data_IF_459553969633
#
_entry.id   IF_459553969633
#
_cell.length_a   1.000
_cell.length_b   1.000
_cell.length_c   1.000
_cell.angle_alpha   90.00
_cell.angle_beta   90.00
_cell.angle_gamma   90.00
#
_symmetry.space_group_name_H-M   'P 1'
#
loop_
_entity.id
_entity.type
_entity.pdbx_description
1 polymer ?
#
# COMPACT_ATOMS: atom_id res chain seq x y z
N UNK A 1 -23.90 10.00 -1.97
CA UNK A 1 -22.93 10.97 -2.27
C UNK A 1 -22.33 11.05 -3.70
N UNK A 2 -22.48 11.91 -4.21
CA UNK A 2 -22.25 12.02 -5.34
C UNK A 2 -20.93 11.70 -5.72
N UNK A 3 -20.57 11.35 -6.65
CA UNK A 3 -19.15 10.75 -7.18
C UNK A 3 -17.89 11.76 -6.98
N UNK A 4 -18.74 13.65 -7.26
CA UNK A 4 -17.77 14.10 -7.27
C UNK A 4 -17.30 14.62 -6.04
N UNK A 5 -18.57 14.17 -4.95
CA UNK A 5 -18.34 14.36 -3.49
C UNK A 5 -17.50 13.66 -2.22
N UNK A 6 -17.07 12.32 -3.04
CA UNK A 6 -16.71 11.51 -2.83
C UNK A 6 -14.58 11.80 -2.72
N UNK A 7 -14.66 12.95 -3.77
CA UNK A 7 -13.24 13.30 -3.75
C UNK A 7 -12.86 14.21 -2.32
N UNK A 8 -11.86 13.93 -1.51
CA UNK A 8 -11.07 14.66 -0.99
C UNK A 8 -10.10 15.14 -1.54
N UNK A 9 -9.90 16.50 -0.77
CA UNK A 9 -8.22 16.95 -1.59
C UNK A 9 -7.28 16.22 -0.69
N UNK A 10 -5.91 15.96 -1.77
CA UNK A 10 -4.57 15.42 -1.22
C UNK A 10 -4.18 16.08 0.10
N UNK A 11 -4.08 16.91 0.57
CA UNK A 11 -3.69 17.35 1.88
C UNK A 11 -4.38 16.67 3.05
N UNK A 12 -6.13 16.46 2.88
CA UNK A 12 -6.73 16.46 3.68
C UNK A 12 -6.54 14.66 3.83
N UNK A 13 -6.43 13.86 2.69
CA UNK A 13 -6.58 12.57 2.53
C UNK A 13 -4.96 12.18 3.15
N UNK A 14 -3.87 12.74 3.43
CA UNK A 14 -2.92 12.51 3.59
C UNK A 14 -2.77 12.75 5.55
N UNK A 15 -3.32 13.62 6.03
CA UNK A 15 -3.34 14.06 7.35
C UNK A 15 -4.49 12.62 7.91
N UNK A 16 -5.49 12.45 7.00
CA UNK A 16 -6.30 11.47 7.76
C UNK A 16 -5.37 9.95 8.12
N UNK A 17 -4.41 9.93 6.82
CA UNK A 17 -4.19 8.36 7.00
C UNK A 17 -2.82 8.89 8.15
N UNK A 18 -2.54 9.78 8.54
CA UNK A 18 -0.99 9.67 9.00
C UNK A 18 -2.25 9.68 10.97
N UNK A 19 -3.10 10.24 10.74
CA UNK A 19 -3.40 9.92 12.01
C UNK A 19 -4.65 8.84 11.92
N UNK A 20 -4.36 7.90 11.05
CA UNK A 20 -5.05 6.42 11.30
C UNK A 20 -4.56 5.64 12.24
N UNK A 21 -4.37 4.76 12.91
CA UNK A 21 -3.96 3.96 13.57
C UNK A 21 -3.30 3.03 12.49
N UNK A 22 -4.18 2.65 11.20
CA UNK A 22 -3.50 1.89 10.07
C UNK A 22 -4.39 1.91 8.74
N UNK A 23 -4.06 1.38 7.90
CA UNK A 23 -5.09 1.54 6.56
C UNK A 23 -5.42 -0.20 6.01
N UNK A 24 -6.53 -0.55 6.48
CA UNK A 24 -6.88 -1.73 5.91
C UNK A 24 -6.90 -1.41 4.29
N UNK A 25 -6.56 -2.56 3.65
CA UNK A 25 -6.73 -2.88 1.90
C UNK A 25 -7.29 -4.52 1.88
N UNK A 26 -8.53 -3.85 1.24
CA UNK A 26 -9.50 -5.17 1.23
C UNK A 26 -9.59 -5.00 -0.46
N UNK A 27 -9.54 -6.18 -0.88
CA UNK A 27 -9.70 -6.31 -2.51
C UNK A 27 -10.62 -7.38 -2.75
N UNK A 28 -11.23 -6.98 -3.93
CA UNK A 28 -12.21 -8.10 -4.17
C UNK A 28 -11.42 -9.39 -4.88
N UNK A 29 -12.38 -10.51 -5.09
CA UNK A 29 -11.56 -11.65 -5.91
C UNK A 29 -10.64 -11.62 -6.88
N UNK A 30 -12.06 -10.87 -7.57
CA UNK A 30 -11.63 -10.29 -9.47
C UNK A 30 -9.78 -9.93 -9.10
N UNK A 31 -9.77 -9.02 -8.50
CA UNK A 31 -8.54 -8.14 -8.22
C UNK A 31 -7.62 -8.69 -7.91
N UNK A 32 -7.95 -9.27 -6.80
CA UNK A 32 -6.35 -10.73 -6.37
C UNK A 32 -6.51 -12.08 -7.36
N UNK A 33 -7.31 -11.97 -8.45
CA UNK A 33 -6.65 -13.12 -9.51
C UNK A 33 -6.04 -12.44 -10.53
N UNK A 34 -6.22 -11.19 -10.66
CA UNK A 34 -4.95 -10.36 -11.67
C UNK A 34 -4.12 -9.78 -11.07
N UNK A 35 -3.50 -10.27 -9.77
CA UNK A 35 -2.71 -9.63 -8.73
C UNK A 35 -2.59 -8.08 -8.69
N UNK A 36 -3.92 -7.04 -8.83
CA UNK A 36 -3.56 -6.36 -8.60
C UNK A 36 -3.34 -5.26 -7.39
N UNK A 37 -2.41 -4.92 -7.22
CA UNK A 37 -1.61 -4.17 -6.21
C UNK A 37 -2.62 -2.32 -6.15
N UNK A 38 -3.02 -1.99 -5.11
CA UNK A 38 -4.06 -0.58 -5.07
C UNK A 38 -2.66 0.51 -4.88
N UNK A 39 -2.85 1.26 -5.13
CA UNK A 39 -2.55 2.39 -5.02
C UNK A 39 -2.32 3.10 -3.92
N UNK A 40 -3.45 2.71 -2.42
CA UNK A 40 -3.61 2.97 -0.81
C UNK A 40 -2.60 2.65 -0.48
N UNK A 41 -1.90 0.75 -0.78
CA UNK A 41 -1.09 0.54 0.03
C UNK A 41 0.28 1.63 -0.55
N UNK A 42 0.51 1.63 -1.50
CA UNK A 42 1.76 2.47 -1.98
C UNK A 42 1.85 4.07 -1.51
N UNK A 43 0.50 4.53 -0.84
CA UNK A 43 0.63 5.89 -0.43
C UNK A 43 0.70 5.89 1.13
N UNK A 44 -0.11 4.89 1.59
CA UNK A 44 -0.13 4.72 2.99
C UNK A 44 1.44 4.52 3.53
N UNK A 45 1.82 3.84 2.82
CA UNK A 45 3.35 3.51 3.19
C UNK A 45 4.46 4.55 3.00
N UNK A 46 3.85 5.68 1.97
CA UNK A 46 4.19 6.99 1.66
C UNK A 46 4.26 8.12 2.56
N UNK A 47 3.08 8.09 3.39
CA UNK A 47 2.94 8.95 4.00
C UNK A 47 3.14 8.65 5.43
N UNK A 48 3.94 7.14 5.87
CA UNK A 48 3.96 6.58 7.05
C UNK A 48 2.87 6.17 7.83
N UNK A 49 2.15 5.88 7.17
CA UNK A 49 0.47 5.11 7.79
C UNK A 49 1.15 3.00 7.74
N UNK A 50 0.94 2.59 8.73
CA UNK A 50 0.81 1.00 8.99
C UNK A 50 -0.27 0.71 7.86
N UNK A 51 -0.33 -0.54 7.03
CA UNK A 51 -0.58 -1.03 5.85
C UNK A 51 -1.16 -1.93 5.97
N UNK A 52 -2.45 -2.65 6.36
CA UNK A 52 -2.55 -4.39 6.58
C UNK A 52 -3.49 -4.78 5.44
N UNK A 53 -2.98 -5.46 4.25
CA UNK A 53 -3.67 -6.30 3.31
C UNK A 53 -4.28 -7.48 3.05
N UNK A 54 -5.15 -7.98 2.35
CA UNK A 54 -5.70 -8.89 2.81
C UNK A 54 -5.40 -9.54 1.31
N UNK A 55 -4.09 -9.67 0.70
CA UNK A 55 -3.78 -10.00 -0.67
C UNK A 55 -1.93 -10.48 -0.37
N UNK A 56 -1.52 -11.37 -0.05
CA UNK A 56 -0.80 -12.41 0.03
C UNK A 56 0.52 -11.79 -0.72
N UNK A 57 0.18 -11.51 -2.04
CA UNK A 57 1.24 -11.06 -2.99
C UNK A 57 1.16 -9.96 -3.04
N UNK A 58 1.02 -9.41 -2.46
CA UNK A 58 1.69 -7.53 -2.54
C UNK A 58 3.11 -7.93 -1.23
N UNK A 59 3.06 -8.70 -0.74
CA UNK A 59 4.30 -8.91 0.18
C UNK A 59 5.76 -9.50 -1.31
N UNK A 60 5.27 -10.56 -2.23
CA UNK A 60 6.25 -10.70 -3.07
C UNK A 60 6.88 -9.17 -3.72
N UNK A 61 5.50 -8.50 -4.34
CA UNK A 61 5.37 -7.37 -4.98
C UNK A 61 6.36 -6.19 -4.49
N UNK A 62 6.14 -6.28 -3.23
CA UNK A 62 6.56 -4.73 -2.03
C UNK A 62 8.23 -5.21 -1.64
N UNK A 63 7.49 -6.50 -0.68
CA UNK A 63 8.72 -6.69 0.32
C UNK A 63 7.64 -7.61 1.45
N UNK A 64 8.39 -8.87 1.92
CA UNK A 64 8.17 -9.77 2.79
C UNK A 64 7.55 -9.10 3.99
N UNK A 65 7.91 -7.54 4.75
CA UNK A 65 7.44 -6.91 5.62
C UNK A 65 6.37 -6.31 5.55
N UNK A 66 5.26 -6.27 4.53
CA UNK A 66 3.83 -5.88 4.27
C UNK A 66 3.24 -6.55 5.40
N UNK A 67 2.46 -6.06 6.28
CA UNK A 67 1.65 -6.49 6.64
C UNK A 67 0.23 -7.57 6.20
N UNK A 68 0.10 -8.68 5.96
CA UNK A 68 -1.10 -9.47 5.21
C UNK A 68 -1.98 -10.26 6.39
N UNK A 69 -3.08 -10.50 6.11
CA UNK A 69 -3.87 -11.40 7.08
C UNK A 69 -5.19 -12.03 6.12
N UNK A 70 -5.94 -12.96 6.46
CA UNK A 70 -7.09 -13.22 5.40
C UNK A 70 -8.31 -12.77 5.88
N UNK A 71 -8.72 -12.81 7.10
CA UNK A 71 -9.88 -11.96 7.76
C UNK A 71 -9.85 -10.69 8.28
N UNK A 72 -10.77 -9.87 8.17
CA UNK A 72 -11.10 -8.38 8.81
C UNK A 72 -10.95 -9.21 10.31
N UNK A 73 -10.99 -9.72 11.07
CA UNK A 73 -10.72 -9.45 12.42
C UNK A 73 -8.68 -9.70 12.58
N UNK A 74 -8.42 -10.42 11.77
CA UNK A 74 -6.83 -10.55 11.78
C UNK A 74 -6.26 -9.63 11.10
N UNK A 75 -6.91 -8.63 10.46
CA UNK A 75 -6.29 -7.33 10.03
C UNK A 75 -6.52 -6.50 10.54
N UNK A 76 -7.22 -6.28 11.42
CA UNK A 76 -7.52 -5.38 12.61
C UNK A 76 -6.53 -5.61 14.08
N UNK A 77 -6.35 -6.90 14.10
CA UNK A 77 -5.45 -7.24 15.15
C UNK A 77 -4.01 -7.05 15.05
N UNK A 78 -3.63 -7.45 13.86
CA UNK A 78 -2.13 -6.94 13.14
C UNK A 78 -2.02 -4.94 13.02
N UNK A 79 -2.77 -4.75 12.79
CA UNK A 79 -3.14 -3.34 12.82
C UNK A 79 -2.94 -2.52 13.49
N UNK A 80 -3.58 -3.01 14.68
CA UNK A 80 -3.07 -2.69 16.25
C UNK A 80 -2.14 -2.88 16.96
N UNK A 81 -1.52 -4.21 16.57
CA UNK A 81 -0.35 -4.68 17.15
C UNK A 81 0.95 -3.56 16.18
N UNK A 82 0.57 -3.52 15.30
CA UNK A 82 1.78 -3.10 15.24
C UNK A 82 1.86 -1.52 14.52
N UNK A 83 0.85 -0.99 15.04
CA UNK A 83 0.29 0.42 15.02
C UNK A 83 1.34 1.85 15.30
N UNK A 84 2.51 1.19 16.22
CA UNK A 84 4.01 1.81 16.46
C UNK A 84 4.87 1.18 16.40
N UNK A 85 5.01 0.63 15.08
CA UNK A 85 6.27 -0.32 15.00
C UNK A 85 7.01 0.56 13.56
N UNK A 86 7.39 1.61 14.33
CA UNK A 86 8.42 3.05 13.57
C UNK A 86 9.70 2.33 12.70
N UNK A 87 10.18 0.84 12.75
CA UNK A 87 11.07 0.62 12.01
C UNK A 87 10.66 -0.10 10.55
N UNK A 88 9.67 -1.24 11.10
CA UNK A 88 9.15 -1.77 10.00
C UNK A 88 8.10 -0.67 8.73
N UNK A 89 7.82 0.35 9.42
CA UNK A 89 7.20 1.87 8.38
C UNK A 89 8.24 2.33 7.53
N UNK A 90 9.73 2.62 8.51
CA UNK A 90 11.06 2.94 7.81
C UNK A 90 11.30 2.25 6.61
N UNK A 91 11.55 0.89 7.08
CA UNK A 91 12.11 -0.12 6.02
C UNK A 91 10.95 0.00 4.95
N UNK A 92 9.91 0.11 5.15
CA UNK A 92 8.48 0.27 3.64
C UNK A 92 8.79 1.41 3.25
N UNK A 93 8.94 2.52 3.55
CA UNK A 93 9.08 3.57 3.05
C UNK A 93 10.09 3.51 1.94
N UNK A 94 11.75 3.05 2.71
CA UNK A 94 12.35 2.95 1.69
C UNK A 94 12.79 2.26 0.74
N UNK A 95 11.97 0.93 0.98
CA UNK A 95 11.54 0.16 -0.18
C UNK A 95 10.96 0.69 -1.05
N UNK A 96 9.41 1.28 -1.07
CA UNK A 96 8.74 2.17 -1.98
C UNK A 96 9.47 2.80 -2.65
N UNK A 97 10.09 4.02 -2.24
CA UNK A 97 11.07 4.94 -2.48
C UNK A 97 12.40 4.70 -3.62
N UNK A 98 13.10 3.29 -3.09
CA UNK A 98 13.83 2.53 -3.81
C UNK A 98 13.44 2.27 -5.11
N UNK A 99 12.20 1.49 -4.73
CA UNK A 99 12.08 0.82 -6.07
C UNK A 99 10.23 0.50 -6.59
N UNK A 100 9.96 1.33 -5.89
CA UNK A 100 8.42 1.90 -6.55
C UNK A 100 7.86 3.24 -6.56
N UNK A 101 8.49 4.18 -7.63
CA UNK A 101 8.44 5.46 -7.81
C UNK A 101 7.98 5.29 -9.04
N UNK A 102 7.09 6.43 -9.69
CA UNK A 102 6.80 6.41 -11.29
C UNK A 102 8.09 5.98 -12.09
N UNK A 103 8.96 6.74 -11.52
CA UNK A 103 10.87 7.12 -12.60
C UNK A 103 11.33 5.16 -12.63
N UNK A 104 11.02 4.56 -11.14
CA UNK A 104 11.49 3.02 -11.65
C UNK A 104 10.36 2.44 -12.65
N UNK A 105 9.11 2.62 -12.40
CA UNK A 105 8.22 2.21 -13.84
C UNK A 105 8.53 2.72 -15.17
N UNK A 106 8.64 4.17 -15.48
CA UNK A 106 9.27 4.52 -16.29
C UNK A 106 10.56 3.87 -16.89
N UNK A 107 11.72 3.75 -15.94
CA UNK A 107 12.61 3.19 -16.43
C UNK A 107 12.80 1.69 -16.87
N UNK A 108 11.73 0.93 -16.21
CA UNK A 108 11.45 -0.68 -16.62
C UNK A 108 10.85 -0.77 -17.87
N UNK A 109 10.33 0.01 -18.37
CA UNK A 109 8.99 0.31 -19.41
C UNK A 109 10.37 0.43 -20.61
N UNK A 110 11.14 1.56 -20.54
CA UNK A 110 12.49 2.03 -21.31
C UNK A 110 13.18 0.49 -21.46
N UNK A 111 13.70 -0.20 -19.76
CA UNK A 111 14.37 -1.31 -20.86
C UNK A 111 13.55 -2.34 -21.57
N UNK A 112 12.27 -2.78 -21.28
CA UNK A 112 11.29 -3.74 -22.18
C UNK A 112 11.54 -3.16 -23.75
N UNK A 113 11.24 -1.82 -24.18
CA UNK A 113 11.12 -1.76 -25.16
C UNK A 113 12.80 -1.55 -25.49
N UNK A 114 13.73 -1.33 -25.11
CA UNK A 114 14.99 -1.21 -25.65
C UNK A 114 15.71 -3.02 -25.87
N UNK A 115 14.86 -3.48 -25.47
CA UNK A 115 15.26 -5.36 -25.29
C UNK A 115 14.40 -5.92 -26.52
N UNK A 116 13.66 -5.29 -27.08
CA UNK A 116 12.47 -5.21 -28.54
C UNK A 116 13.54 -5.48 -29.67
#
# INVERSE_FOLDING_TARGET
>A
VPSGDRAIDEDTNIKLMQKSFFVPDFRPQEQKDTLYVSCRVMKAISYGCPVVCDAPYVKDFIDKEVLCAETAQEIFDLGVEHQYDKERMRHLFEVVKRDHTYMNRCNGIIEVINGL
#
